data_IF_807363720881
#
_entry.id   IF_807363720881
#
_cell.length_a   1.000
_cell.length_b   1.000
_cell.length_c   1.000
_cell.angle_alpha   90.00
_cell.angle_beta   90.00
_cell.angle_gamma   90.00
#
_symmetry.space_group_name_H-M   'P 1'
#
loop_
_entity.id
_entity.type
_entity.pdbx_description
1 polymer ?
#
# COMPACT_ATOMS: atom_id res chain seq x y z
N UNK A 1 -16.34 -8.22 -7.49
CA UNK A 1 -15.03 -9.18 -7.96
C UNK A 1 -14.68 -9.95 -7.38
N UNK A 2 -14.94 -11.47 -7.52
CA UNK A 2 -14.53 -12.69 -6.66
C UNK A 2 -12.95 -12.37 -5.66
N UNK A 3 -13.28 -12.32 -4.45
CA UNK A 3 -11.80 -12.94 -3.80
C UNK A 3 -10.74 -14.00 -3.77
N UNK A 4 -10.23 -13.89 -4.84
CA UNK A 4 -8.60 -14.80 -4.96
C UNK A 4 -8.03 -14.70 -3.77
N UNK A 5 -8.37 -15.79 -3.02
CA UNK A 5 -7.24 -15.46 -2.41
C UNK A 5 -5.77 -15.15 -1.94
N UNK A 6 -5.35 -13.87 -1.48
CA UNK A 6 -4.03 -13.73 -1.57
C UNK A 6 -2.95 -14.79 -1.75
N UNK A 7 -2.09 -14.85 -2.86
CA UNK A 7 -1.01 -15.93 -2.03
C UNK A 7 -0.39 -15.99 -0.97
N UNK A 8 -0.05 -16.89 -0.21
CA UNK A 8 0.05 -16.76 1.23
C UNK A 8 1.35 -15.80 1.52
N UNK A 9 2.23 -15.85 0.42
CA UNK A 9 3.42 -15.08 0.87
C UNK A 9 3.32 -13.19 0.85
N UNK A 10 2.32 -12.99 0.09
CA UNK A 10 1.75 -11.63 -0.33
C UNK A 10 0.78 -11.22 0.58
N UNK A 11 -0.23 -12.12 1.18
CA UNK A 11 -1.33 -11.68 2.28
C UNK A 11 -0.43 -11.20 3.21
N UNK A 12 0.43 -10.86 3.47
CA UNK A 12 1.30 -9.93 5.00
C UNK A 12 1.57 -8.84 4.76
N UNK A 13 2.10 -8.77 3.45
CA UNK A 13 2.92 -7.30 2.77
C UNK A 13 1.91 -6.32 2.30
N UNK A 14 0.44 -6.87 2.23
CA UNK A 14 -0.61 -6.22 1.90
C UNK A 14 -1.34 -5.65 2.57
N UNK A 15 -1.72 -6.74 4.01
CA UNK A 15 -1.94 -6.07 4.92
C UNK A 15 -1.82 -4.89 5.47
N UNK A 16 -0.19 -4.78 5.98
CA UNK A 16 0.97 -3.89 6.23
C UNK A 16 0.55 -2.78 5.66
N UNK A 17 0.75 -3.25 3.81
CA UNK A 17 0.46 -2.15 2.96
C UNK A 17 -1.27 -1.14 3.29
N UNK A 18 -2.04 -1.97 3.56
CA UNK A 18 -3.52 -1.43 3.92
C UNK A 18 -3.54 -0.93 4.86
N UNK A 19 -2.87 -0.72 5.84
CA UNK A 19 -2.41 -0.52 7.39
C UNK A 19 -1.88 0.80 7.22
N UNK A 20 -1.18 1.16 6.56
CA UNK A 20 -0.33 2.55 6.10
C UNK A 20 -1.08 3.20 5.41
N UNK A 21 -1.75 2.78 4.41
CA UNK A 21 -2.69 3.46 3.64
C UNK A 21 -4.07 4.13 4.39
N UNK A 22 -4.68 3.32 5.53
CA UNK A 22 -5.62 3.76 6.54
C UNK A 22 -5.26 4.72 7.18
N UNK A 23 -3.61 4.97 7.56
CA UNK A 23 -2.54 6.26 8.24
C UNK A 23 -2.95 7.35 7.17
N UNK A 24 -3.37 7.50 6.10
CA UNK A 24 -3.32 8.90 5.08
C UNK A 24 -4.23 9.16 5.32
N UNK A 25 -4.01 11.12 5.93
CA UNK A 25 -5.25 11.98 6.26
C UNK A 25 -6.76 11.86 4.47
N UNK A 26 -7.69 11.81 4.48
CA UNK A 26 -8.87 11.74 4.07
C UNK A 26 -8.81 10.56 3.34
N UNK A 27 -8.26 9.63 3.27
CA UNK A 27 -8.69 8.34 3.77
C UNK A 27 -9.88 7.82 4.36
N UNK A 28 -10.74 7.57 4.12
CA UNK A 28 -12.51 7.12 4.46
C UNK A 28 -11.56 5.41 4.96
N UNK A 29 -11.68 5.83 6.76
CA UNK A 29 -11.28 4.44 7.01
C UNK A 29 -12.96 3.45 7.21
N UNK A 30 -14.08 3.79 6.81
CA UNK A 30 -15.01 3.08 6.44
C UNK A 30 -15.14 2.03 5.27
N UNK A 31 -14.54 1.98 4.68
CA UNK A 31 -14.38 1.74 3.03
C UNK A 31 -13.20 0.25 3.33
N UNK A 32 -12.76 -0.54 4.06
CA UNK A 32 -11.78 -1.47 3.62
C UNK A 32 -11.36 -1.83 2.11
N UNK A 33 -12.71 -2.07 1.16
CA UNK A 33 -12.09 -2.37 0.29
C UNK A 33 -12.10 -1.22 -0.70
N UNK A 34 -12.03 -0.70 -0.36
CA UNK A 34 -11.99 0.98 -1.42
C UNK A 34 -10.30 1.49 -1.06
N UNK A 35 -10.15 1.38 0.07
CA UNK A 35 -8.76 2.16 0.29
C UNK A 35 -7.71 2.40 -0.38
N UNK A 36 -7.19 1.33 -1.27
CA UNK A 36 -6.26 1.54 -2.10
C UNK A 36 -6.16 2.45 -3.48
N UNK A 37 -7.50 2.33 -3.62
CA UNK A 37 -7.95 3.29 -4.59
C UNK A 37 -8.23 4.98 -4.24
N UNK A 38 -8.69 4.82 -3.27
CA UNK A 38 -8.85 6.18 -2.13
C UNK A 38 -7.34 6.82 -1.97
N UNK A 39 -6.27 5.93 -1.72
CA UNK A 39 -5.38 6.57 -1.33
C UNK A 39 -4.13 6.74 -2.71
N UNK A 40 -4.85 6.09 -3.53
CA UNK A 40 -4.11 6.56 -5.26
C UNK A 40 -4.88 8.32 -5.76
N UNK A 41 -6.01 8.49 -5.40
CA UNK A 41 -6.51 10.17 -5.51
C UNK A 41 -6.11 10.47 -4.27
N UNK A 42 -5.21 10.51 -2.97
CA UNK A 42 -4.36 11.43 -2.08
C UNK A 42 -3.13 11.56 -2.49
N UNK A 43 -2.43 10.60 -2.70
CA UNK A 43 -1.08 10.29 -3.14
C UNK A 43 -0.73 11.28 -4.32
N UNK A 44 0.81 11.88 -3.72
CA UNK A 44 1.07 12.29 -5.06
C UNK A 44 1.86 11.36 -5.83
N UNK A 45 1.68 11.83 -7.23
CA UNK A 45 1.39 11.19 -8.17
C UNK A 45 2.50 10.10 -8.42
N UNK A 46 4.20 10.28 -8.04
CA UNK A 46 4.99 9.62 -8.50
C UNK A 46 4.80 8.38 -7.10
N UNK A 47 4.44 8.40 -6.28
CA UNK A 47 3.80 7.66 -4.81
C UNK A 47 2.54 6.55 -5.57
N UNK A 48 1.54 7.22 -6.13
CA UNK A 48 0.32 6.93 -6.47
C UNK A 48 0.58 6.26 -8.03
N UNK A 49 1.56 6.16 -9.05
CA UNK A 49 1.97 5.97 -9.97
C UNK A 49 2.54 4.13 -9.36
N UNK A 50 3.63 4.29 -8.39
CA UNK A 50 4.22 3.59 -7.69
C UNK A 50 3.48 2.67 -7.12
N UNK A 51 2.33 2.92 -6.40
CA UNK A 51 1.01 2.04 -5.53
C UNK A 51 0.47 1.52 -6.85
N UNK A 52 0.49 1.85 -7.72
CA UNK A 52 -0.50 1.40 -9.04
C UNK A 52 0.09 0.00 -9.89
N UNK A 53 1.41 0.28 -9.66
CA UNK A 53 2.34 -0.75 -10.54
C UNK A 53 2.40 -2.18 -9.34
N UNK A 54 2.81 -1.62 -8.20
CA UNK A 54 2.74 -2.63 -7.70
C UNK A 54 1.32 -3.68 -7.51
N UNK A 55 0.52 -2.72 -7.50
CA UNK A 55 -0.95 -3.59 -7.08
C UNK A 55 -0.91 -4.60 -8.50
N UNK A 56 -0.83 -3.97 -9.79
CA UNK A 56 -0.81 -4.46 -10.81
C UNK A 56 -0.17 -5.75 -11.20
N UNK A 57 1.06 -6.06 -10.33
CA UNK A 57 2.46 -6.99 -10.09
C UNK A 57 1.69 -8.01 -9.05
N UNK A 58 0.81 -7.39 -7.61
CA UNK A 58 0.44 -8.70 -6.97
C UNK A 58 -0.55 -9.12 -7.84
N UNK A 59 -1.84 -8.45 -8.93
CA UNK A 59 -2.87 -9.18 -9.69
C UNK A 59 -2.28 -10.17 -10.64
N UNK A 60 -1.24 -9.60 -11.49
CA UNK A 60 -0.23 -10.83 -12.00
C UNK A 60 -0.08 -12.00 -11.51
N UNK A 61 0.41 -12.09 -10.16
CA UNK A 61 1.12 -13.18 -9.17
C UNK A 61 -0.52 -13.79 -8.99
N UNK A 62 -0.77 -13.04 -8.16
CA UNK A 62 -2.09 -13.99 -7.92
C UNK A 62 -2.55 -15.10 -9.18
N UNK A 63 -2.81 -14.22 -10.29
CA UNK A 63 -3.14 -14.93 -11.86
C UNK A 63 -2.59 -16.10 -12.53
N UNK A 64 -0.74 -15.63 -11.86
CA UNK A 64 -0.02 -17.50 -12.18
C UNK A 64 0.07 -18.43 -11.13
N UNK A 65 -0.41 -19.41 -11.58
CA UNK A 65 -0.36 -20.82 -10.91
C UNK A 65 0.77 -20.78 -9.96
N UNK A 66 1.81 -20.90 -10.77
CA UNK A 66 3.17 -20.99 -9.78
C UNK A 66 3.86 -19.93 -10.52
N UNK A 67 3.89 -18.90 -9.67
CA UNK A 67 4.88 -17.60 -9.76
C UNK A 67 6.23 -17.95 -9.08
N UNK A 68 7.00 -17.02 -10.35
CA UNK A 68 7.95 -17.57 -10.27
C UNK A 68 8.98 -17.04 -8.58
N UNK A 69 9.73 -17.52 -7.76
CA UNK A 69 10.00 -17.75 -6.39
C UNK A 69 10.84 -15.96 -6.07
N UNK A 70 11.40 -15.88 -7.66
CA UNK A 70 12.32 -14.60 -7.44
C UNK A 70 11.23 -13.78 -7.60
N UNK A 71 10.44 -13.11 -8.48
CA UNK A 71 10.04 -12.16 -9.19
C UNK A 71 8.52 -11.97 -7.96
N UNK A 72 8.07 -12.97 -7.20
CA UNK A 72 7.52 -12.75 -5.62
C UNK A 72 8.40 -12.21 -4.48
N UNK A 73 9.05 -12.73 -4.53
CA UNK A 73 9.80 -11.69 -3.62
C UNK A 73 10.38 -10.85 -3.52
N UNK A 74 10.83 -10.39 -4.96
CA UNK A 74 10.95 -9.31 -5.39
C UNK A 74 9.73 -8.27 -5.39
N UNK A 75 8.25 -8.71 -5.44
CA UNK A 75 7.16 -8.28 -4.65
C UNK A 75 7.24 -8.11 -3.52
N UNK A 76 7.06 -8.68 -2.70
CA UNK A 76 7.26 -8.42 -1.72
C UNK A 76 7.95 -7.61 -0.89
N UNK A 77 9.40 -7.30 -1.56
CA UNK A 77 10.06 -6.63 -0.92
C UNK A 77 9.83 -5.41 -1.28
N UNK A 78 9.49 -5.31 -2.46
CA UNK A 78 9.28 -3.61 -2.88
C UNK A 78 7.78 -3.26 -2.15
N UNK A 79 6.56 -4.42 -1.81
CA UNK A 79 6.01 -3.98 -0.95
C UNK A 79 6.47 -3.16 0.04
N UNK A 80 7.02 -4.28 0.72
CA UNK A 80 7.78 -3.46 2.01
C UNK A 80 8.32 -2.24 2.28
N UNK A 81 9.20 -2.15 1.01
CA UNK A 81 9.83 -0.72 0.22
C UNK A 81 8.89 0.63 0.86
N UNK A 82 7.63 0.44 -0.26
CA UNK A 82 6.78 1.06 -0.32
C UNK A 82 6.01 1.42 1.34
N UNK A 83 5.77 0.56 2.01
CA UNK A 83 4.75 0.32 3.17
C UNK A 83 5.90 1.17 4.34
N UNK A 84 7.05 1.31 4.29
CA UNK A 84 8.04 1.87 4.79
C UNK A 84 8.06 2.94 4.49
N UNK A 85 8.10 3.92 3.11
CA UNK A 85 8.14 5.01 2.73
C UNK A 85 6.83 5.36 2.87
N UNK A 86 5.87 5.10 3.32
CA UNK A 86 4.33 5.60 3.78
C UNK A 86 3.79 5.94 5.07
N UNK A 87 4.73 4.94 5.99
CA UNK A 87 5.30 4.93 7.42
C UNK A 87 6.09 6.49 7.79
N UNK A 88 6.88 6.75 6.77
CA UNK A 88 7.70 7.78 6.82
C UNK A 88 6.98 9.36 6.66
N UNK A 89 6.22 9.26 5.80
CA UNK A 89 4.92 9.87 5.20
C UNK A 89 4.27 10.74 6.28
N UNK A 90 3.69 9.81 6.57
CA UNK A 90 2.72 9.69 7.90
C UNK A 90 3.28 10.32 8.80
N UNK A 91 4.43 9.86 9.35
CA UNK A 91 4.99 10.35 10.61
C UNK A 91 5.30 12.12 10.21
N UNK A 92 6.45 12.06 9.29
CA UNK A 92 6.71 13.76 9.27
C UNK A 92 5.71 14.49 8.45
N UNK A 93 4.03 13.81 8.90
CA UNK A 93 2.68 15.15 8.33
C UNK A 93 2.92 14.85 9.93
N UNK A 94 2.80 13.89 10.70
CA UNK A 94 1.92 14.31 12.10
C UNK A 94 2.83 15.43 12.94
N UNK A 95 4.29 15.29 12.49
CA UNK A 95 5.30 16.14 13.08
C UNK A 95 4.73 17.64 12.68
N UNK A 96 4.72 17.76 11.38
CA UNK A 96 4.30 19.40 10.80
C UNK A 96 3.14 19.53 11.38
N UNK A 97 2.11 18.56 11.42
CA UNK A 97 0.64 19.10 11.92
C UNK A 97 0.88 19.33 13.73
N UNK A 98 1.81 18.71 14.82
CA UNK A 98 2.11 19.13 15.58
C UNK A 98 2.79 20.19 16.40
N UNK A 99 4.20 20.93 15.40
CA UNK A 99 4.71 22.08 15.54
C UNK A 99 3.66 23.62 15.19
N UNK A 100 2.74 23.03 14.28
CA UNK A 100 1.42 24.33 14.01
C UNK A 100 0.57 24.15 15.23
N UNK A 101 0.37 23.28 15.80
CA UNK A 101 -0.73 23.19 17.19
C UNK A 101 -0.05 24.05 18.63
N UNK A 102 1.42 23.68 18.43
CA UNK A 102 2.09 24.03 19.54
C UNK A 102 2.62 25.68 19.79
N UNK A 103 2.41 26.70 18.42
CA UNK A 103 2.64 27.85 18.67
C UNK A 103 1.23 28.84 18.77
#
# INVERSE_FOLDING_TARGET
LGMVAAHPFLAPALERLDEALWDLPGVDASDPEGIRREALALLPTDLAQRLQGLLLSVKALEQTPEPDAKVLGETVFALGQFHAEMVALSRAQAEIESAWIGT
#
